data_IF_173238422465
#
_entry.id   IF_173238422465
#
_cell.length_a   1.000
_cell.length_b   1.000
_cell.length_c   1.000
_cell.angle_alpha   90.00
_cell.angle_beta   90.00
_cell.angle_gamma   90.00
#
_symmetry.space_group_name_H-M   'P 1'
#
loop_
_entity.id
_entity.type
_entity.pdbx_description
1 polymer ?
#
# COMPACT_ATOMS: atom_id res chain seq x y z
N UNK A 1 -17.28 -22.70 -39.68
CA UNK A 1 -17.67 -22.09 -38.34
C UNK A 1 -18.74 -21.26 -38.77
N UNK A 2 -19.73 -21.94 -37.15
CA UNK A 2 -21.31 -21.19 -37.33
C UNK A 2 -20.95 -20.31 -36.26
N UNK A 3 -22.02 -19.22 -36.02
CA UNK A 3 -21.64 -17.91 -35.49
C UNK A 3 -21.68 -18.25 -34.07
N UNK A 4 -22.19 -19.26 -33.58
CA UNK A 4 -22.23 -19.57 -31.80
C UNK A 4 -20.43 -20.22 -31.94
N UNK A 5 -20.11 -20.33 -32.36
CA UNK A 5 -18.54 -21.15 -32.69
C UNK A 5 -17.53 -19.32 -32.42
N UNK A 6 -18.00 -18.71 -33.28
CA UNK A 6 -17.25 -17.53 -33.23
C UNK A 6 -17.37 -16.84 -31.61
N UNK A 7 -18.84 -16.41 -31.19
CA UNK A 7 -19.18 -16.04 -30.19
C UNK A 7 -18.55 -16.92 -28.97
N UNK A 8 -18.71 -18.14 -29.26
CA UNK A 8 -17.86 -19.13 -28.11
C UNK A 8 -16.49 -18.34 -27.89
N UNK A 9 -15.14 -18.03 -29.46
CA UNK A 9 -13.99 -18.15 -29.22
C UNK A 9 -13.44 -16.65 -28.69
N UNK A 10 -14.41 -16.31 -28.90
CA UNK A 10 -14.62 -14.37 -28.38
C UNK A 10 -14.68 -14.23 -26.91
N UNK A 11 -15.47 -14.82 -26.44
CA UNK A 11 -15.88 -15.30 -25.45
C UNK A 11 -15.07 -15.69 -24.24
N UNK A 12 -14.13 -16.81 -24.66
CA UNK A 12 -13.20 -17.36 -24.32
C UNK A 12 -11.82 -16.76 -24.39
N UNK A 13 -11.33 -16.19 -25.27
CA UNK A 13 -10.38 -14.99 -25.26
C UNK A 13 -9.95 -14.19 -23.96
N UNK A 14 -11.99 -13.15 -24.33
CA UNK A 14 -11.92 -12.38 -23.30
C UNK A 14 -12.09 -13.06 -21.83
N UNK A 15 -12.28 -13.78 -21.46
CA UNK A 15 -12.22 -14.64 -20.14
C UNK A 15 -11.05 -14.77 -20.04
N UNK A 16 -9.63 -15.44 -20.31
CA UNK A 16 -8.14 -15.23 -20.60
C UNK A 16 -7.93 -13.77 -20.44
N UNK A 17 -7.88 -13.39 -21.27
CA UNK A 17 -7.14 -11.75 -21.14
C UNK A 17 -7.80 -11.16 -19.80
N UNK A 18 -9.27 -11.23 -19.32
CA UNK A 18 -9.83 -10.64 -18.20
C UNK A 18 -8.67 -11.28 -16.45
N UNK A 19 -8.55 -13.19 -16.62
CA UNK A 19 -7.64 -13.79 -15.89
C UNK A 19 -6.31 -13.25 -15.59
N UNK A 20 -5.45 -13.28 -16.54
CA UNK A 20 -4.25 -12.51 -17.10
C UNK A 20 -4.11 -10.96 -16.88
N UNK A 21 -5.14 -10.24 -16.98
CA UNK A 21 -4.81 -9.17 -15.65
C UNK A 21 -5.13 -8.78 -14.49
N UNK A 22 -6.27 -10.23 -14.19
CA UNK A 22 -6.21 -10.18 -12.44
C UNK A 22 -5.08 -10.70 -11.74
N UNK A 23 -4.54 -11.20 -12.15
CA UNK A 23 -3.30 -12.37 -11.93
C UNK A 23 -2.22 -11.24 -11.95
N UNK A 24 -2.50 -10.35 -13.01
CA UNK A 24 -1.02 -9.16 -12.83
C UNK A 24 -0.88 -7.83 -12.15
N UNK A 25 -2.65 -7.51 -11.83
CA UNK A 25 -3.21 -6.68 -10.69
C UNK A 25 -2.75 -7.28 -9.60
N UNK A 26 -3.07 -8.63 -8.99
CA UNK A 26 -2.67 -9.06 -7.70
C UNK A 26 -0.63 -8.75 -7.54
N UNK A 27 0.05 -9.26 -8.63
CA UNK A 27 1.29 -9.17 -8.67
C UNK A 27 2.04 -7.70 -8.24
N UNK A 28 1.42 -6.73 -9.28
CA UNK A 28 1.66 -5.61 -8.88
C UNK A 28 1.48 -5.13 -7.24
N UNK A 29 -0.03 -5.58 -6.65
CA UNK A 29 -0.23 -5.02 -5.57
C UNK A 29 0.61 -5.69 -4.54
N UNK A 30 1.41 -6.79 -4.87
CA UNK A 30 2.17 -7.71 -3.71
C UNK A 30 3.60 -6.99 -4.08
N UNK A 31 4.05 -6.28 -5.27
CA UNK A 31 5.00 -5.54 -5.17
C UNK A 31 5.48 -4.57 -4.42
N UNK A 32 4.13 -3.68 -4.95
CA UNK A 32 3.75 -2.58 -4.04
C UNK A 32 3.55 -2.37 -2.87
N UNK A 33 3.77 -3.49 -2.24
CA UNK A 33 2.81 -3.40 -0.57
C UNK A 33 4.21 -3.30 0.03
N UNK A 34 4.82 -4.71 -0.79
CA UNK A 34 6.49 -5.11 -0.37
C UNK A 34 7.62 -3.63 -0.16
N UNK A 35 7.35 -3.11 -1.45
CA UNK A 35 8.24 -1.78 -1.61
C UNK A 35 7.91 -0.70 -0.47
N UNK A 36 6.72 -0.64 -0.14
CA UNK A 36 6.02 0.12 1.01
C UNK A 36 6.97 -0.17 2.26
N UNK A 37 6.40 -1.60 2.58
CA UNK A 37 7.11 -1.91 4.03
C UNK A 37 8.63 -1.70 3.87
N UNK A 38 9.56 -2.20 2.88
CA UNK A 38 10.77 -1.58 2.47
C UNK A 38 11.18 -0.20 3.08
N UNK A 39 10.70 0.66 2.38
CA UNK A 39 10.80 2.11 2.17
C UNK A 39 10.37 2.65 4.00
N UNK A 40 9.45 2.03 4.11
CA UNK A 40 8.58 2.54 5.51
C UNK A 40 9.81 1.86 6.34
N UNK A 41 10.48 0.99 6.46
CA UNK A 41 11.43 -0.04 7.41
C UNK A 41 13.01 0.76 7.27
N UNK A 42 13.25 1.62 5.97
CA UNK A 42 14.37 2.15 5.59
C UNK A 42 14.36 4.07 6.36
N UNK A 43 13.15 4.64 6.40
CA UNK A 43 13.20 6.13 6.86
C UNK A 43 12.52 5.34 7.85
N UNK A 44 11.85 4.57 8.94
CA UNK A 44 11.26 4.33 10.35
C UNK A 44 12.19 4.96 11.36
N UNK A 45 11.91 5.87 11.90
CA UNK A 45 12.76 6.40 13.44
C UNK A 45 12.79 5.22 14.16
N UNK A 46 13.94 5.04 14.97
CA UNK A 46 14.26 3.96 16.03
C UNK A 46 14.52 3.99 17.39
N UNK A 47 14.03 3.93 18.25
CA UNK A 47 14.42 3.89 19.85
C UNK A 47 15.14 2.75 19.62
N UNK A 48 13.72 1.72 19.87
CA UNK A 48 14.18 0.32 20.41
C UNK A 48 14.11 -0.86 18.73
N UNK A 49 14.08 -0.30 18.12
CA UNK A 49 13.55 -1.30 16.57
C UNK A 49 12.33 -1.96 16.34
N UNK A 50 11.56 -1.90 17.53
CA UNK A 50 9.97 -2.23 17.06
C UNK A 50 9.16 -1.71 16.32
N UNK A 51 9.07 -0.38 16.23
CA UNK A 51 8.20 0.57 15.36
C UNK A 51 8.58 0.13 14.00
N UNK A 52 10.26 -0.15 13.51
CA UNK A 52 10.52 0.13 12.56
C UNK A 52 10.25 -1.71 11.56
N UNK A 53 10.49 -2.53 12.86
CA UNK A 53 9.83 -4.16 12.29
C UNK A 53 8.80 -4.65 12.21
N UNK A 54 7.45 -3.58 13.09
CA UNK A 54 6.28 -3.56 12.80
C UNK A 54 5.21 -3.27 11.55
N UNK A 55 6.20 -2.96 10.57
CA UNK A 55 6.00 -2.88 8.99
C UNK A 55 5.35 -4.06 8.97
N UNK A 56 3.94 -4.01 7.82
CA UNK A 56 3.63 -5.21 7.12
C UNK A 56 2.60 -4.97 6.38
N UNK A 57 2.36 -5.56 5.21
CA UNK A 57 1.92 -5.68 4.13
C UNK A 57 0.55 -7.07 3.63
N UNK A 58 -0.87 -6.57 3.44
CA UNK A 58 -1.40 -7.62 3.27
C UNK A 58 -1.99 -7.45 2.23
N UNK A 59 -2.35 -8.36 1.48
CA UNK A 59 -2.76 -7.82 -0.31
C UNK A 59 -3.92 -8.94 -0.36
N UNK A 60 -5.06 -8.87 -0.19
CA UNK A 60 -6.24 -9.27 -0.64
C UNK A 60 -6.93 -9.15 -2.04
N UNK A 61 -7.87 -10.08 -2.88
CA UNK A 61 -7.78 -10.33 -4.15
C UNK A 61 -9.15 -11.02 -3.90
N UNK A 62 -10.49 -9.90 -4.21
CA UNK A 62 -11.88 -10.49 -4.36
C UNK A 62 -12.62 -10.26 -5.94
N UNK A 63 -14.10 -10.80 -6.19
CA UNK A 63 -14.29 -10.37 -7.26
C UNK A 63 -14.22 -8.38 -7.16
N UNK A 64 -14.29 -8.24 -6.50
CA UNK A 64 -14.21 -6.74 -6.56
C UNK A 64 -12.88 -5.55 -7.43
N UNK A 65 -11.92 -6.67 -7.08
CA UNK A 65 -10.60 -6.47 -7.13
C UNK A 65 -9.42 -7.03 -6.32
N UNK A 66 -8.13 -5.95 -6.27
CA UNK A 66 -7.30 -6.43 -5.33
C UNK A 66 -6.89 -5.16 -4.58
N UNK A 67 -6.82 -5.34 -3.16
CA UNK A 67 -6.59 -4.65 -2.30
C UNK A 67 -5.13 -4.61 -1.73
N UNK A 68 -4.37 -3.58 -1.57
CA UNK A 68 -2.80 -3.73 -0.82
C UNK A 68 -3.41 -3.08 0.83
N UNK A 69 -2.95 -3.49 1.42
CA UNK A 69 -3.22 -2.19 2.84
C UNK A 69 -1.72 -2.63 3.39
N UNK A 70 -1.33 -1.63 3.99
CA UNK A 70 0.39 -1.74 4.53
C UNK A 70 -0.37 -0.60 5.95
N UNK A 71 0.07 -1.68 6.60
CA UNK A 71 0.15 -1.39 8.57
C UNK A 71 1.54 -1.49 9.46
N UNK A 72 1.28 -0.46 10.64
CA UNK A 72 2.16 -0.80 11.41
C UNK A 72 1.43 -1.49 13.19
N UNK A 73 2.14 -2.62 13.68
CA UNK A 73 1.65 -3.18 14.68
C UNK A 73 1.51 -2.21 16.08
N UNK A 74 1.89 -0.99 16.24
CA UNK A 74 1.86 -0.11 16.98
C UNK A 74 1.35 1.20 16.02
N UNK A 75 0.11 0.97 15.81
CA UNK A 75 -0.90 2.02 15.41
C UNK A 75 -0.90 3.58 15.94
N UNK A 76 -0.70 3.82 17.24
CA UNK A 76 -0.56 4.52 17.82
C UNK A 76 0.63 5.34 17.77
N UNK A 77 1.91 4.90 17.42
CA UNK A 77 3.31 5.38 17.03
C UNK A 77 3.00 5.90 15.87
N UNK A 78 2.80 5.58 14.69
CA UNK A 78 2.52 5.77 13.13
C UNK A 78 1.27 7.38 13.28
N UNK A 79 0.48 7.24 14.23
CA UNK A 79 0.05 8.98 14.26
C UNK A 79 0.74 9.86 14.56
N UNK A 80 1.54 9.62 15.66
CA UNK A 80 2.41 10.47 16.35
C UNK A 80 3.53 10.56 16.12
N UNK A 81 3.93 10.27 14.95
CA UNK A 81 5.41 10.14 13.90
C UNK A 81 5.02 10.95 12.54
N UNK A 82 3.37 10.44 12.57
CA UNK A 82 3.56 11.13 11.34
C UNK A 82 3.35 12.21 10.90
N UNK A 83 1.69 12.62 12.19
CA UNK A 83 1.64 14.18 12.44
C UNK A 83 2.05 14.94 14.03
N UNK A 84 1.26 16.09 13.02
CA UNK A 84 1.76 17.08 13.85
C UNK A 84 1.40 16.94 15.29
N UNK A 85 1.83 17.59 16.46
CA UNK A 85 0.78 16.87 17.61
C UNK A 85 1.32 17.90 18.73
N UNK A 86 0.49 18.05 20.05
CA UNK A 86 0.73 18.90 20.91
C UNK A 86 1.89 18.67 21.76
N UNK A 87 2.60 18.78 22.48
CA UNK A 87 3.75 17.71 23.65
C UNK A 87 2.51 17.94 24.36
N UNK A 88 2.35 16.97 25.38
CA UNK A 88 1.75 16.82 27.08
C UNK A 88 2.84 16.32 27.92
N UNK A 89 3.29 17.28 28.78
CA UNK A 89 3.69 17.14 29.68
C UNK A 89 3.14 16.45 31.40
N UNK A 90 1.90 16.15 31.06
CA UNK A 90 1.30 15.57 32.48
C UNK A 90 0.49 16.67 33.33
N UNK A 91 1.01 17.50 33.27
CA UNK A 91 0.69 18.74 33.98
C UNK A 91 -0.64 19.93 33.58
N UNK A 92 -1.02 19.36 32.30
CA UNK A 92 -2.27 19.60 32.01
C UNK A 92 -1.77 20.63 30.81
N UNK A 93 -0.78 21.72 30.75
CA UNK A 93 -0.85 22.90 29.93
C UNK A 93 0.29 22.27 28.84
N UNK A 94 0.02 23.24 27.65
CA UNK A 94 0.24 22.48 26.38
C UNK A 94 1.93 22.91 26.57
N UNK A 95 3.15 22.76 25.95
CA UNK A 95 4.02 22.77 26.56
C UNK A 95 5.18 23.56 25.12
N UNK A 96 4.23 22.98 24.11
CA UNK A 96 4.51 22.96 22.56
C UNK A 96 4.18 21.99 21.55
N UNK A 97 4.96 22.57 20.38
CA UNK A 97 4.21 20.79 19.07
C UNK A 97 5.42 20.28 18.72
N UNK A 98 5.24 19.34 18.40
CA UNK A 98 5.82 18.48 17.86
C UNK A 98 5.68 18.13 16.08
N UNK A 99 7.06 18.53 15.37
CA UNK A 99 6.22 17.82 14.09
C UNK A 99 6.30 17.08 13.77
N UNK A 100 5.70 16.13 13.03
CA UNK A 100 5.74 14.71 11.74
C UNK A 100 6.64 14.74 11.09
N UNK A 101 7.26 13.32 10.48
CA UNK A 101 7.98 13.48 9.68
C UNK A 101 7.35 13.11 8.57
N UNK A 102 5.86 12.76 8.49
CA UNK A 102 5.25 12.77 7.10
C UNK A 102 5.93 11.62 6.24
N UNK A 103 6.88 10.25 6.43
CA UNK A 103 7.16 9.61 6.19
C UNK A 103 6.15 8.53 5.28
N UNK A 104 5.04 8.21 6.32
CA UNK A 104 3.75 7.33 5.00
C UNK A 104 3.74 7.98 3.84
N UNK A 105 2.90 9.74 4.07
CA UNK A 105 2.85 10.14 2.84
C UNK A 105 3.86 10.11 1.83
N UNK A 106 4.65 10.18 2.26
CA UNK A 106 5.99 10.65 1.14
C UNK A 106 6.06 9.03 0.49
N UNK A 107 6.63 8.11 0.87
CA UNK A 107 6.20 6.62 0.31
C UNK A 107 4.79 6.35 0.00
N UNK A 108 3.43 6.30 0.41
CA UNK A 108 2.55 6.50 -0.61
C UNK A 108 2.69 7.20 -1.99
N UNK A 109 2.71 8.24 -2.00
CA UNK A 109 2.48 8.75 -3.37
C UNK A 109 3.89 8.89 -3.98
N UNK A 110 5.39 8.25 -3.88
CA UNK A 110 6.01 7.07 -4.30
C UNK A 110 5.85 5.64 -4.98
N UNK A 111 4.93 5.07 -3.95
CA UNK A 111 4.64 3.79 -4.44
C UNK A 111 3.62 3.97 -5.27
N UNK A 112 2.73 4.79 -5.56
CA UNK A 112 1.45 5.01 -5.83
C UNK A 112 1.15 5.41 -7.68
N UNK A 113 2.83 6.73 -7.61
CA UNK A 113 2.80 6.78 -8.72
C UNK A 113 4.04 5.96 -9.80
N UNK A 114 4.71 4.96 -8.95
CA UNK A 114 5.07 3.72 -9.78
C UNK A 114 4.30 2.98 -10.18
N UNK A 115 3.07 2.31 -9.18
CA UNK A 115 2.01 1.68 -9.41
C UNK A 115 1.46 1.76 -10.79
N UNK A 116 1.09 3.29 -10.42
CA UNK A 116 0.41 4.02 -11.66
C UNK A 116 0.74 3.92 -13.03
N UNK A 117 2.30 3.74 -13.04
CA UNK A 117 3.31 3.68 -14.01
C UNK A 117 3.02 2.56 -14.98
N UNK A 118 3.49 1.32 -13.59
CA UNK A 118 3.48 0.09 -14.33
C UNK A 118 2.10 -0.69 -15.13
N UNK A 119 1.09 0.33 -14.95
CA UNK A 119 -0.12 0.14 -15.65
C UNK A 119 -0.35 0.31 -16.85
N UNK A 120 0.42 1.87 -17.46
CA UNK A 120 0.35 2.74 -18.27
C UNK A 120 0.98 1.90 -19.36
N UNK A 121 1.89 0.53 -19.31
CA UNK A 121 2.79 0.31 -20.27
C UNK A 121 2.62 -1.45 -20.74
N UNK A 122 1.44 -1.42 -21.76
CA UNK A 122 1.80 -2.10 -22.63
C UNK A 122 0.57 -1.91 -23.98
#
# INVERSE_FOLDING_TARGET
MSDMDLSRFVADSMRECIEENEEALAENCKAAGARSVRLLKQGSRQRTGAYKKGWKADVESDETGTECVVHNRVYQLTHLLENDHAIKNQTGRRYGMTRGDGLMAEVYEQVAAEFASAGGGR
#
